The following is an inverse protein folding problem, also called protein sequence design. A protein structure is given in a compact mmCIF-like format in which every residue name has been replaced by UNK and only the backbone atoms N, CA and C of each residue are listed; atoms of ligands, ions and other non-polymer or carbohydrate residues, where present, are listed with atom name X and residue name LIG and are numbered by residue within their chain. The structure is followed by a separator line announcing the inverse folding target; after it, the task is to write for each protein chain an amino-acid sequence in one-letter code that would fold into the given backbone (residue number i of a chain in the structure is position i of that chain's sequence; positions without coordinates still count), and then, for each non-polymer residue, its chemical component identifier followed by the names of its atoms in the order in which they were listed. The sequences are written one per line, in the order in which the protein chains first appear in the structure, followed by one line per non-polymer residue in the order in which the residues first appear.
data_IF_555260630862
#
_entry.id   IF_555260630862
#
_cell.length_a   1.000
_cell.length_b   1.000
_cell.length_c   1.000
_cell.angle_alpha   90.00
_cell.angle_beta   90.00
_cell.angle_gamma   90.00
#
_symmetry.space_group_name_H-M   'P 1'
#
loop_
_entity.id
_entity.type
_entity.pdbx_description
1 polymer ?
#
# COMPACT_ATOMS: atom_id res chain seq x y z
N UNK A 1 3.08 8.92 -7.63
CA UNK A 1 2.65 8.70 -8.89
C UNK A 1 3.97 8.04 -9.49
N UNK A 2 4.10 6.86 -9.94
CA UNK A 2 5.17 6.12 -10.85
C UNK A 2 5.12 6.59 -11.89
N UNK A 3 5.89 7.20 -12.40
CA UNK A 3 6.33 7.68 -13.72
C UNK A 3 6.87 6.91 -14.56
N UNK A 4 5.96 5.80 -15.48
CA UNK A 4 6.41 4.86 -16.13
C UNK A 4 7.11 5.02 -16.82
N UNK A 5 8.34 4.96 -17.77
CA UNK A 5 9.37 5.33 -18.25
C UNK A 5 8.90 4.25 -19.69
N UNK A 6 7.89 4.69 -20.33
CA UNK A 6 8.00 4.07 -21.86
C UNK A 6 9.02 4.57 -22.93
N UNK A 7 9.02 3.17 -23.49
CA UNK A 7 9.85 3.42 -24.42
C UNK A 7 9.69 4.67 -25.72
N UNK A 8 8.59 4.75 -25.43
CA UNK A 8 7.29 5.25 -27.03
C UNK A 8 7.60 6.94 -26.32
N UNK A 9 7.55 7.79 -27.34
CA UNK A 9 7.79 9.07 -27.39
C UNK A 9 6.30 9.64 -28.14
N UNK A 10 5.53 9.04 -28.36
CA UNK A 10 4.17 9.41 -29.47
C UNK A 10 3.49 8.19 -29.18
N UNK A 11 2.25 8.59 -28.58
CA UNK A 11 0.91 7.57 -28.36
C UNK A 11 0.49 7.12 -29.53
N UNK A 12 0.34 7.69 -30.55
CA UNK A 12 -0.04 7.13 -32.06
C UNK A 12 0.92 6.05 -31.86
N UNK A 13 2.09 5.93 -32.38
CA UNK A 13 3.49 5.07 -32.60
C UNK A 13 2.88 3.64 -31.87
N UNK A 14 3.08 3.89 -30.09
CA UNK A 14 2.74 2.81 -29.23
C UNK A 14 1.35 2.09 -29.81
N UNK A 15 0.17 2.75 -29.81
CA UNK A 15 -0.90 2.09 -30.32
C UNK A 15 -0.63 1.07 -31.76
N UNK A 16 -0.23 1.64 -32.72
CA UNK A 16 -0.08 0.89 -33.96
C UNK A 16 0.67 -0.16 -33.77
N UNK A 17 1.82 -0.27 -32.88
CA UNK A 17 2.65 -1.41 -32.30
C UNK A 17 2.17 -2.34 -31.70
N UNK A 18 1.43 -2.06 -30.53
CA UNK A 18 0.61 -3.19 -29.46
C UNK A 18 -0.78 -3.32 -30.51
N UNK A 19 -1.21 -2.87 -31.18
CA UNK A 19 -2.27 -3.76 -32.30
C UNK A 19 -1.62 -4.95 -32.74
N UNK A 20 -0.63 -4.14 -33.63
CA UNK A 20 -0.08 -5.35 -34.63
C UNK A 20 0.87 -6.21 -33.35
N UNK A 21 1.65 -6.15 -32.40
CA UNK A 21 2.57 -7.07 -31.66
C UNK A 21 1.72 -8.07 -30.48
N UNK A 22 1.03 -7.11 -29.76
CA UNK A 22 -0.30 -7.88 -28.71
C UNK A 22 -0.01 -9.18 -28.99
N UNK A 23 -0.68 -10.07 -30.16
CA UNK A 23 -0.99 -11.47 -30.11
C UNK A 23 0.43 -12.57 -29.96
N UNK A 24 1.60 -11.92 -30.34
CA UNK A 24 2.88 -12.40 -30.52
C UNK A 24 3.61 -12.63 -28.88
N UNK A 25 3.52 -10.86 -28.55
CA UNK A 25 4.17 -10.44 -26.49
C UNK A 25 3.02 -11.52 -25.65
N UNK A 26 1.79 -11.30 -26.10
CA UNK A 26 1.15 -12.30 -25.07
C UNK A 26 1.08 -13.55 -25.59
N UNK A 27 1.35 -14.39 -26.58
CA UNK A 27 1.85 -15.48 -26.24
C UNK A 27 3.53 -16.07 -26.18
N UNK A 28 4.04 -15.09 -26.21
CA UNK A 28 5.86 -15.30 -25.02
C UNK A 28 5.72 -14.81 -24.07
N UNK A 29 5.04 -14.15 -23.47
CA UNK A 29 4.96 -13.34 -22.24
C UNK A 29 4.72 -14.37 -20.95
N UNK A 30 5.76 -14.58 -20.38
CA UNK A 30 5.97 -15.25 -19.03
C UNK A 30 4.80 -15.04 -18.10
N UNK A 31 4.14 -15.46 -17.65
CA UNK A 31 3.24 -15.00 -16.51
C UNK A 31 4.49 -14.57 -15.18
N UNK A 32 3.81 -13.63 -14.65
CA UNK A 32 4.74 -13.50 -13.31
C UNK A 32 3.39 -13.43 -12.57
N UNK A 33 3.89 -14.76 -11.78
CA UNK A 33 3.09 -14.94 -10.50
C UNK A 33 3.44 -13.94 -9.18
N UNK A 34 2.08 -12.81 -9.66
CA UNK A 34 2.29 -11.46 -8.73
C UNK A 34 2.12 -12.51 -7.32
N UNK A 35 3.10 -12.33 -6.28
CA UNK A 35 3.00 -12.53 -4.77
C UNK A 35 2.57 -11.18 -4.49
N UNK A 36 1.78 -11.30 -3.89
CA UNK A 36 0.89 -10.53 -2.88
C UNK A 36 1.55 -10.93 -1.10
N UNK A 37 2.65 -10.02 -0.57
CA UNK A 37 3.10 -9.54 0.67
C UNK A 37 1.62 -9.79 1.12
N UNK A 38 1.32 -11.13 2.33
CA UNK A 38 0.67 -11.43 3.44
C UNK A 38 0.16 -10.60 3.85
N UNK A 39 -0.50 -9.90 4.73
CA UNK A 39 -0.64 -9.12 5.46
C UNK A 39 -0.39 -9.68 6.83
N UNK A 40 1.17 -9.30 7.41
CA UNK A 40 2.08 -9.86 8.41
C UNK A 40 1.29 -9.28 9.51
N UNK A 41 -0.10 -8.39 10.08
CA UNK A 41 -0.54 -8.12 10.87
C UNK A 41 -2.09 -8.60 11.11
N UNK A 42 -2.44 -9.01 11.96
CA UNK A 42 -3.38 -9.69 12.75
C UNK A 42 -3.95 -8.17 13.20
N UNK A 43 -5.38 -8.40 13.29
CA UNK A 43 -6.53 -6.62 13.66
C UNK A 43 -6.84 -7.11 14.52
N UNK A 44 -6.95 -6.51 15.60
CA UNK A 44 -7.81 -6.88 17.34
C UNK A 44 -8.45 -5.66 17.26
N UNK A 45 -9.57 -5.86 17.82
CA UNK A 45 -10.92 -4.76 18.30
C UNK A 45 -10.80 -4.30 19.48
N UNK A 46 -10.09 -3.39 19.99
CA UNK A 46 -10.37 -2.71 21.42
C UNK A 46 -11.13 -1.69 22.06
N UNK A 47 -11.99 -1.97 22.66
CA UNK A 47 -13.22 -0.99 23.12
C UNK A 47 -12.00 -0.10 24.25
N UNK A 48 -12.48 1.54 23.87
CA UNK A 48 -11.71 2.63 24.78
C UNK A 48 -13.18 3.34 25.35
N UNK A 49 -12.95 3.26 26.49
CA UNK A 49 -14.10 4.80 26.93
C UNK A 49 -13.79 5.92 26.07
N UNK A 50 -14.84 7.15 25.81
CA UNK A 50 -15.15 8.06 24.71
C UNK A 50 -13.68 8.89 24.93
N UNK A 51 -13.68 8.75 26.32
CA UNK A 51 -12.65 10.04 26.96
C UNK A 51 -11.25 9.45 26.47
N UNK A 52 -11.01 8.56 26.71
CA UNK A 52 -9.32 7.51 26.18
C UNK A 52 -9.19 7.58 24.79
N UNK A 53 -10.65 7.67 23.84
CA UNK A 53 -10.16 7.61 22.57
C UNK A 53 -10.14 9.32 21.97
N UNK A 54 -10.39 10.03 22.55
CA UNK A 54 -10.01 11.52 22.20
C UNK A 54 -8.72 11.69 22.90
N UNK A 55 -8.23 11.74 23.58
CA UNK A 55 -6.88 11.48 24.39
C UNK A 55 -6.31 10.93 23.14
N UNK A 56 -6.43 9.82 22.52
CA UNK A 56 -5.53 9.13 21.62
C UNK A 56 -5.63 10.17 20.26
N UNK A 57 -6.78 9.99 19.89
CA UNK A 57 -6.90 11.16 18.41
C UNK A 57 -6.27 12.66 18.93
N UNK A 58 -6.05 13.26 19.69
CA UNK A 58 -5.35 14.59 20.18
C UNK A 58 -4.30 14.24 19.93
N UNK A 59 -3.15 13.23 21.23
CA UNK A 59 -1.94 12.77 20.64
C UNK A 59 -1.47 12.27 19.38
N UNK A 60 -2.01 11.60 19.12
CA UNK A 60 -2.18 11.09 17.13
C UNK A 60 -2.05 12.24 16.35
N UNK A 61 -2.80 13.28 16.23
CA UNK A 61 -2.77 14.91 15.80
C UNK A 61 -1.42 15.32 15.58
N UNK A 62 -1.30 15.43 17.30
CA UNK A 62 0.42 16.18 17.94
C UNK A 62 1.18 15.68 16.85
N UNK A 63 1.47 14.46 17.03
CA UNK A 63 2.39 13.61 15.97
C UNK A 63 2.25 13.42 14.29
N UNK A 64 0.81 13.85 13.99
CA UNK A 64 1.38 13.62 12.30
C UNK A 64 0.67 11.73 11.78
N UNK A 65 0.52 11.55 12.90
CA UNK A 65 -0.25 10.14 12.93
C UNK A 65 -1.97 9.76 13.39
N UNK A 66 -1.88 8.58 12.24
CA UNK A 66 -3.40 8.23 12.52
C UNK A 66 -3.81 7.64 13.86
N UNK A 67 -4.73 7.51 14.83
CA UNK A 67 -5.36 6.77 15.55
C UNK A 67 -4.73 5.19 16.36
N UNK A 68 -4.91 4.64 15.09
CA UNK A 68 -4.89 3.57 15.05
C UNK A 68 -3.26 2.98 14.96
N UNK A 69 -2.87 3.91 13.98
CA UNK A 69 -1.46 3.99 14.16
C UNK A 69 -0.50 3.94 15.33
N UNK A 70 -0.75 5.18 16.24
CA UNK A 70 -0.48 5.48 17.62
C UNK A 70 -0.27 4.43 18.63
N UNK A 71 -1.56 3.91 18.18
CA UNK A 71 -2.21 3.12 19.81
C UNK A 71 -0.92 1.02 19.22
N UNK A 72 -0.88 0.84 17.98
CA UNK A 72 -0.07 0.38 17.40
C UNK A 72 1.27 0.44 18.18
N UNK A 73 2.16 1.47 18.01
CA UNK A 73 3.31 2.04 17.86
C UNK A 73 3.37 1.67 19.38
N UNK A 74 2.24 2.26 20.54
CA UNK A 74 2.94 2.21 21.86
C UNK A 74 2.13 0.31 22.58
N UNK A 75 0.96 -0.09 21.66
CA UNK A 75 0.99 -1.63 22.22
C UNK A 75 2.60 -2.17 22.00
N UNK A 76 3.30 -2.09 20.51
CA UNK A 76 4.60 -2.58 20.36
C UNK A 76 5.97 -2.19 21.37
N UNK A 77 6.01 -1.15 21.71
CA UNK A 77 6.76 -0.33 22.64
C UNK A 77 6.30 -1.17 23.96
N UNK A 78 5.38 -0.95 24.55
CA UNK A 78 4.82 -1.97 25.58
C UNK A 78 5.57 -3.27 25.71
N UNK A 79 5.58 -4.09 24.56
CA UNK A 79 5.66 -5.35 24.47
C UNK A 79 6.87 -5.80 24.16
N UNK A 80 8.10 -4.66 23.79
CA UNK A 80 9.48 -4.45 23.37
C UNK A 80 9.70 -4.94 22.30
N UNK A 81 8.59 -4.58 21.13
CA UNK A 81 8.84 -4.81 20.02
C UNK A 81 8.83 -3.47 18.79
N UNK A 82 9.28 -2.54 19.85
CA UNK A 82 9.60 -1.01 19.64
C UNK A 82 10.96 -0.63 20.43
#
# INVERSE_FOLDING_TARGET
MAVSKTVFKDREKEVKFWEKNYKKAWKSGKLLKVKFANNLSTAINVRLDPVALDIVREEAQKKGLGPTQLIRMWVMEKVNLL
#
